data_IF_218115955681
#
_entry.id   IF_218115955681
#
_cell.length_a   1.000
_cell.length_b   1.000
_cell.length_c   1.000
_cell.angle_alpha   90.00
_cell.angle_beta   90.00
_cell.angle_gamma   90.00
#
_symmetry.space_group_name_H-M   'P 1'
#
loop_
_entity.id
_entity.type
_entity.pdbx_description
1 polymer ?
#
# COMPACT_ATOMS: atom_id res chain seq x y z
N UNK A 1 -33.83 -17.15 -45.91
CA UNK A 1 -33.71 -16.57 -44.97
C UNK A 1 -32.58 -17.04 -43.49
N UNK A 2 -31.43 -16.65 -43.89
CA UNK A 2 -30.42 -17.11 -42.99
C UNK A 2 -30.06 -17.22 -41.75
N UNK A 3 -30.22 -18.05 -40.70
CA UNK A 3 -29.75 -17.89 -39.24
C UNK A 3 -28.56 -17.82 -39.16
N UNK A 4 -27.66 -16.65 -38.78
CA UNK A 4 -26.43 -16.55 -38.69
C UNK A 4 -25.72 -16.88 -37.29
N UNK A 5 -24.92 -17.89 -37.12
CA UNK A 5 -25.00 -18.39 -35.23
C UNK A 5 -24.12 -17.21 -34.57
N UNK A 6 -24.45 -17.01 -33.67
CA UNK A 6 -23.66 -16.10 -32.11
C UNK A 6 -22.36 -16.66 -32.10
N UNK A 7 -21.48 -15.33 -32.28
CA UNK A 7 -20.17 -15.29 -32.00
C UNK A 7 -20.01 -14.60 -30.81
N UNK A 8 -20.36 -15.33 -29.83
CA UNK A 8 -19.75 -15.04 -28.41
C UNK A 8 -18.18 -14.63 -28.24
N UNK A 9 -17.97 -13.66 -28.14
CA UNK A 9 -16.19 -13.67 -28.35
C UNK A 9 -15.66 -13.61 -26.15
N UNK A 10 -15.92 -14.75 -25.85
CA UNK A 10 -15.49 -14.96 -24.47
C UNK A 10 -14.17 -14.25 -24.78
N UNK A 11 -13.78 -12.81 -24.13
CA UNK A 11 -12.51 -12.09 -23.94
C UNK A 11 -11.91 -12.90 -22.40
N UNK A 12 -10.96 -14.62 -22.48
CA UNK A 12 -10.40 -15.24 -21.80
C UNK A 12 -9.66 -14.37 -20.71
N UNK A 13 -10.11 -13.37 -20.09
CA UNK A 13 -9.42 -12.48 -18.79
C UNK A 13 -8.92 -13.97 -18.22
N UNK A 14 -7.70 -14.26 -18.60
CA UNK A 14 -6.64 -14.96 -17.57
C UNK A 14 -6.93 -14.65 -15.82
N UNK A 15 -7.31 -15.11 -15.06
CA UNK A 15 -7.62 -14.75 -13.96
C UNK A 15 -6.19 -14.63 -13.61
N UNK A 16 -5.61 -13.58 -12.84
CA UNK A 16 -4.91 -13.43 -11.67
C UNK A 16 -4.36 -14.75 -11.23
N UNK A 17 -3.33 -15.54 -11.24
CA UNK A 17 -3.16 -16.56 -10.97
C UNK A 17 -3.18 -16.64 -9.03
N UNK A 18 -3.94 -17.48 -8.54
CA UNK A 18 -3.95 -17.54 -7.27
C UNK A 18 -2.60 -17.26 -6.52
N UNK A 19 -1.64 -17.20 -7.00
CA UNK A 19 -0.09 -17.12 -6.17
C UNK A 19 0.28 -15.63 -6.59
N UNK A 20 -0.70 -14.78 -6.42
CA UNK A 20 -0.26 -13.38 -6.82
C UNK A 20 -1.44 -12.73 -5.88
N UNK A 21 -0.22 -11.90 -4.67
CA UNK A 21 -0.74 -10.44 -4.38
C UNK A 21 -0.90 -9.06 -5.37
N UNK A 22 -2.46 -8.83 -5.31
CA UNK A 22 -2.22 -7.22 -6.31
C UNK A 22 -2.49 -6.28 -5.00
N UNK A 23 -1.56 -5.45 -4.29
CA UNK A 23 -1.10 -4.36 -3.13
C UNK A 23 -1.77 -3.21 -3.97
N UNK A 24 -2.65 -2.71 -3.92
CA UNK A 24 -2.69 -1.47 -3.40
C UNK A 24 -2.67 -0.38 -2.18
N UNK A 25 -2.09 1.03 -2.63
CA UNK A 25 -1.30 1.56 -1.38
C UNK A 25 -1.85 3.01 -1.48
N UNK A 26 -2.74 3.62 -0.86
CA UNK A 26 -3.80 4.73 -1.04
C UNK A 26 -4.26 5.65 0.01
N UNK A 27 -3.02 7.14 0.22
CA UNK A 27 -3.60 7.98 1.23
C UNK A 27 -4.66 8.65 0.25
N UNK A 28 -5.58 8.71 1.33
CA UNK A 28 -7.26 9.19 0.90
C UNK A 28 -7.50 10.50 1.04
N UNK A 29 -6.71 11.15 1.42
CA UNK A 29 -6.95 12.51 1.74
C UNK A 29 -8.31 13.12 2.49
N UNK A 30 -8.45 11.98 3.80
CA UNK A 30 -9.63 12.31 4.80
C UNK A 30 -10.57 11.95 4.06
N UNK A 31 -10.51 11.19 3.28
CA UNK A 31 -11.85 10.99 2.47
C UNK A 31 -12.76 12.01 1.63
N UNK A 32 -11.77 13.27 1.28
CA UNK A 32 -12.57 14.36 1.12
C UNK A 32 -13.21 14.32 -0.50
N UNK A 33 -12.98 13.38 -1.21
CA UNK A 33 -13.92 13.01 -2.47
C UNK A 33 -14.32 10.92 -1.96
N UNK A 34 -14.94 10.41 -0.64
CA UNK A 34 -15.07 9.25 -0.14
C UNK A 34 -16.17 8.79 -1.66
N UNK A 35 -16.88 9.28 -2.22
CA UNK A 35 -17.55 8.89 -3.27
C UNK A 35 -16.44 8.73 -4.50
N UNK A 36 -15.99 9.68 -4.77
CA UNK A 36 -14.71 9.39 -6.05
C UNK A 36 -13.58 8.02 -5.65
N UNK A 37 -13.44 8.14 -4.38
CA UNK A 37 -12.27 7.26 -4.22
C UNK A 37 -13.32 5.53 -4.27
N UNK A 38 -14.51 5.45 -3.62
CA UNK A 38 -15.19 4.43 -3.53
C UNK A 38 -16.00 3.60 -5.40
N UNK A 39 -15.53 4.80 -6.26
CA UNK A 39 -15.77 4.35 -7.59
C UNK A 39 -14.57 3.94 -8.21
N UNK A 40 -13.56 4.67 -7.58
CA UNK A 40 -12.29 4.32 -8.13
C UNK A 40 -11.80 2.28 -7.59
N UNK A 41 -12.12 2.23 -6.25
CA UNK A 41 -12.17 1.17 -5.73
C UNK A 41 -13.08 -0.05 -6.49
N UNK A 42 -14.06 0.19 -7.05
CA UNK A 42 -15.08 -0.42 -8.02
C UNK A 42 -14.85 -0.28 -9.32
N UNK A 43 -13.69 0.03 -9.98
CA UNK A 43 -13.07 0.43 -11.34
C UNK A 43 -12.17 -0.77 -11.78
N UNK A 44 -12.36 -1.64 -12.72
CA UNK A 44 -11.75 -3.01 -13.62
C UNK A 44 -10.67 -2.87 -12.87
N UNK A 45 -9.26 -1.46 -12.85
CA UNK A 45 -8.31 -1.41 -12.51
C UNK A 45 -8.25 -1.98 -10.71
N UNK A 46 -9.37 -1.49 -9.97
CA UNK A 46 -8.84 -1.84 -8.57
C UNK A 46 -10.07 -3.06 -8.42
N UNK A 47 -10.62 -3.26 -8.85
CA UNK A 47 -11.66 -4.11 -8.46
C UNK A 47 -11.32 -5.56 -9.05
N UNK A 48 -9.64 -5.92 -8.92
CA UNK A 48 -8.92 -6.98 -9.07
C UNK A 48 -8.05 -7.07 -8.10
N UNK A 49 -7.55 -5.53 -7.26
CA UNK A 49 -6.98 -6.01 -5.74
C UNK A 49 -6.93 -6.59 -4.94
N UNK A 50 -6.15 -7.43 -4.41
CA UNK A 50 -6.34 -8.27 -3.38
C UNK A 50 -6.64 -7.46 -2.27
N UNK A 51 -5.24 -6.55 -1.74
CA UNK A 51 -4.96 -5.79 -0.93
C UNK A 51 -4.88 -4.50 -0.72
N UNK A 52 -5.38 -3.85 0.42
CA UNK A 52 -5.13 -2.15 0.44
C UNK A 52 -4.56 -1.79 1.62
N UNK A 53 -3.77 -1.31 1.71
CA UNK A 53 -3.17 -0.06 2.51
C UNK A 53 -3.46 1.33 2.19
N UNK A 54 -4.76 1.84 3.43
CA UNK A 54 -5.22 2.94 2.83
C UNK A 54 -4.33 3.91 4.29
N UNK A 55 -4.46 5.34 3.78
CA UNK A 55 -3.91 6.46 4.97
C UNK A 55 -4.86 7.23 4.73
N UNK A 56 -4.83 8.38 5.80
CA UNK A 56 -6.10 9.22 6.13
C UNK A 56 -7.14 8.76 5.83
N UNK A 57 -7.47 7.34 6.30
CA UNK A 57 -9.03 7.22 6.52
C UNK A 57 -9.57 8.15 7.37
N UNK A 58 -10.62 9.21 7.18
CA UNK A 58 -11.48 9.51 8.34
C UNK A 58 -12.17 8.55 9.04
N UNK A 59 -12.21 8.67 10.39
CA UNK A 59 -13.16 7.66 11.11
C UNK A 59 -14.19 8.68 11.76
N UNK A 60 -15.22 9.74 11.09
CA UNK A 60 -16.18 9.93 11.68
C UNK A 60 -17.41 8.90 12.33
N UNK A 61 -17.92 9.46 13.20
CA UNK A 61 -18.68 8.44 13.96
C UNK A 61 -19.64 8.07 13.09
N UNK A 62 -20.00 6.64 13.31
CA UNK A 62 -20.76 5.93 12.44
C UNK A 62 -19.69 5.71 11.05
N UNK A 63 -18.42 6.13 10.95
CA UNK A 63 -17.88 5.46 9.69
C UNK A 63 -17.19 3.82 10.03
N UNK A 64 -18.27 2.95 9.27
CA UNK A 64 -18.21 1.68 9.69
C UNK A 64 -16.86 0.91 8.17
N UNK A 65 -15.95 0.89 8.47
CA UNK A 65 -14.85 0.48 7.20
C UNK A 65 -15.24 -0.52 6.63
N UNK A 66 -15.79 -1.22 6.96
CA UNK A 66 -16.61 -2.94 6.88
C UNK A 66 -17.57 -2.81 6.08
N UNK A 67 -18.76 -1.38 6.31
CA UNK A 67 -19.54 -1.17 5.19
C UNK A 67 -19.69 -0.70 3.69
N UNK A 68 -17.95 0.05 3.67
CA UNK A 68 -17.55 1.16 2.50
C UNK A 68 -16.84 0.25 1.83
N UNK A 69 -15.82 -0.58 2.42
CA UNK A 69 -14.58 -1.23 1.77
C UNK A 69 -14.93 -2.55 1.96
N UNK A 70 -14.58 -3.20 0.60
CA UNK A 70 -15.03 -4.88 -0.08
C UNK A 70 -14.15 -5.77 1.24
N UNK A 71 -13.88 -6.41 1.98
CA UNK A 71 -13.42 -7.27 2.95
C UNK A 71 -13.35 -6.95 4.39
N UNK A 72 -12.51 -7.71 4.53
CA UNK A 72 -11.96 -7.59 5.99
C UNK A 72 -10.92 -6.70 6.24
N UNK A 73 -11.32 -5.61 7.44
CA UNK A 73 -10.29 -4.30 7.31
C UNK A 73 -9.94 -4.80 8.97
N UNK A 74 -8.47 -3.74 8.75
CA UNK A 74 -8.13 -3.99 10.04
C UNK A 74 -7.43 -2.21 9.97
N UNK A 75 -7.56 -1.31 11.12
CA UNK A 75 -7.27 -0.10 11.47
C UNK A 75 -6.74 0.23 12.93
N UNK A 76 -5.51 0.99 12.60
CA UNK A 76 -4.82 1.54 13.59
C UNK A 76 -4.67 3.40 13.47
N UNK A 77 -5.71 3.94 14.13
CA UNK A 77 -5.78 5.75 13.83
C UNK A 77 -6.65 5.78 12.52
N UNK A 78 -5.39 6.12 11.77
CA UNK A 78 -6.28 6.98 10.16
C UNK A 78 -5.14 5.81 9.05
N UNK A 79 -4.92 4.66 9.56
CA UNK A 79 -4.09 3.95 8.90
C UNK A 79 -5.04 2.38 8.56
N UNK A 80 -5.28 2.21 7.61
CA UNK A 80 -6.20 1.14 7.51
C UNK A 80 -5.83 -0.30 6.29
N UNK A 81 -5.78 -1.49 6.90
CA UNK A 81 -5.52 -3.00 5.84
C UNK A 81 -6.85 -2.88 5.42
N UNK A 82 -7.02 -3.33 4.47
CA UNK A 82 -8.54 -3.89 3.82
C UNK A 82 -7.58 -5.13 3.16
N UNK A 83 -8.17 -6.28 3.12
CA UNK A 83 -8.11 -7.46 2.48
C UNK A 83 -9.71 -8.38 2.04
N UNK A 84 -9.41 -8.36 1.08
CA UNK A 84 -10.46 -9.57 0.38
C UNK A 84 -10.67 -10.99 0.77
N UNK A 85 -9.35 -11.35 1.15
CA UNK A 85 -8.95 -12.45 1.59
C UNK A 85 -8.75 -12.38 3.76
N UNK A 86 -8.52 -13.81 3.98
CA UNK A 86 -8.88 -14.00 5.50
C UNK A 86 -7.39 -13.22 6.11
N UNK A 87 -7.75 -12.28 7.17
CA UNK A 87 -6.81 -11.65 7.88
C UNK A 87 -6.85 -12.86 9.26
N UNK A 88 -5.77 -13.26 9.21
CA UNK A 88 -5.26 -14.35 10.17
C UNK A 88 -4.92 -13.66 11.44
N UNK A 89 -4.05 -12.59 11.16
CA UNK A 89 -3.74 -12.24 13.00
C UNK A 89 -3.37 -10.84 12.45
N UNK A 90 -3.50 -9.71 13.68
CA UNK A 90 -3.17 -8.19 13.10
C UNK A 90 -3.37 -7.27 14.27
N UNK A 91 -2.14 -6.21 14.37
CA UNK A 91 -2.05 -5.79 15.34
C UNK A 91 -1.58 -4.36 14.98
N UNK A 92 -0.93 -3.50 16.04
CA UNK A 92 0.17 -2.16 15.66
C UNK A 92 1.22 -2.08 16.29
N UNK A 93 1.83 -1.58 15.19
CA UNK A 93 3.65 -1.46 16.15
C UNK A 93 3.17 0.29 16.61
N UNK A 94 4.28 0.62 17.46
CA UNK A 94 4.28 2.01 18.03
C UNK A 94 5.47 2.71 17.51
N UNK A 95 5.35 3.40 16.07
CA UNK A 95 6.46 4.10 15.70
C UNK A 95 7.00 4.88 16.10
N UNK A 96 6.30 5.80 16.47
CA UNK A 96 7.25 6.92 17.43
C UNK A 96 6.31 7.22 18.63
N UNK A 97 7.29 6.82 19.58
CA UNK A 97 6.44 7.18 20.74
C UNK A 97 5.95 8.41 21.35
N UNK A 98 6.72 9.38 20.86
CA UNK A 98 6.78 11.23 21.34
C UNK A 98 5.01 11.57 21.02
N UNK A 99 5.51 11.23 19.55
CA UNK A 99 3.96 11.75 19.48
C UNK A 99 3.05 10.96 18.94
N UNK A 100 2.87 9.16 19.62
CA UNK A 100 1.87 8.14 19.90
C UNK A 100 1.70 7.52 18.37
N UNK A 101 2.38 7.50 17.26
CA UNK A 101 2.19 7.86 15.98
C UNK A 101 2.38 5.80 15.83
N UNK A 102 1.72 5.66 15.51
CA UNK A 102 1.23 3.77 15.30
C UNK A 102 1.60 3.40 13.63
N UNK A 103 1.78 2.27 13.15
CA UNK A 103 1.40 1.72 12.10
C UNK A 103 0.76 0.17 12.11
N UNK A 104 -0.09 -0.18 11.02
CA UNK A 104 -0.90 -1.22 11.03
C UNK A 104 -0.32 -2.42 10.60
N UNK A 105 -0.59 -3.34 11.37
CA UNK A 105 0.04 -4.93 10.44
C UNK A 105 -1.16 -5.70 10.40
N UNK A 106 -1.26 -7.02 8.97
CA UNK A 106 -1.80 -7.63 9.30
C UNK A 106 -0.87 -9.10 8.47
N UNK A 107 -1.61 -10.02 9.12
CA UNK A 107 -1.10 -11.28 8.36
C UNK A 107 -2.36 -11.58 7.51
N UNK A 108 -1.79 -11.56 6.01
CA UNK A 108 -3.05 -12.03 5.26
C UNK A 108 -3.00 -13.48 4.14
N UNK A 109 -3.95 -14.03 4.19
CA UNK A 109 -4.04 -15.53 3.88
C UNK A 109 -4.99 -15.76 2.35
N UNK A 110 -3.83 -16.01 1.38
CA UNK A 110 -4.21 -16.07 0.23
C UNK A 110 -5.85 -17.56 0.00
N UNK A 111 -6.84 -17.19 -0.90
CA UNK A 111 -7.70 -18.70 -0.68
C UNK A 111 -6.45 -19.95 -0.62
N UNK A 112 -5.46 -20.25 -1.50
CA UNK A 112 -4.51 -21.23 -1.50
C UNK A 112 -3.96 -21.40 -0.19
N UNK A 113 -4.05 -20.73 0.90
CA UNK A 113 -3.37 -20.62 2.43
C UNK A 113 -1.88 -20.12 1.96
N UNK A 114 -1.70 -19.26 1.04
CA UNK A 114 -0.26 -18.65 1.18
C UNK A 114 -0.86 -17.59 1.93
N UNK A 115 0.48 -17.01 3.00
CA UNK A 115 0.53 -15.90 3.83
C UNK A 115 1.51 -14.99 3.82
N UNK A 116 1.42 -13.97 4.03
CA UNK A 116 2.02 -12.83 3.94
C UNK A 116 1.83 -11.85 5.12
N UNK A 117 2.53 -11.41 5.54
CA UNK A 117 2.59 -10.01 6.43
C UNK A 117 2.41 -8.28 5.82
N UNK A 118 1.55 -8.09 5.97
CA UNK A 118 1.41 -6.67 5.16
C UNK A 118 1.57 -5.04 6.46
N UNK A 119 2.35 -4.60 5.96
CA UNK A 119 2.10 -3.52 7.04
C UNK A 119 1.16 -2.10 6.24
N UNK A 120 0.09 -1.36 6.90
CA UNK A 120 0.22 -0.47 6.06
C UNK A 120 0.15 0.80 7.38
N UNK A 121 0.91 2.32 6.82
CA UNK A 121 1.94 2.80 7.32
C UNK A 121 1.70 4.71 6.72
N UNK A 122 1.64 5.67 7.85
CA UNK A 122 1.96 7.34 7.35
C UNK A 122 3.13 7.60 8.03
N UNK A 123 4.38 7.67 7.80
CA UNK A 123 5.42 8.47 8.61
C UNK A 123 4.73 9.74 8.18
N UNK A 124 5.62 10.53 9.70
CA UNK A 124 6.24 11.90 9.90
C UNK A 124 6.19 13.15 8.61
N UNK A 125 5.29 13.44 8.00
CA UNK A 125 5.45 15.06 7.40
C UNK A 125 6.12 15.61 7.75
N UNK A 126 5.85 16.04 9.06
CA UNK A 126 6.61 17.37 9.56
C UNK A 126 6.57 17.04 11.17
N UNK A 127 7.90 17.51 11.65
CA UNK A 127 7.32 17.89 13.66
C UNK A 127 7.59 19.16 13.73
N UNK A 128 6.16 20.20 14.24
CA UNK A 128 6.07 21.39 14.72
C UNK A 128 6.05 21.67 12.86
N UNK A 129 6.92 22.86 12.72
CA UNK A 129 6.81 23.43 11.26
C UNK A 129 7.80 22.52 10.23
N UNK A 130 8.79 21.77 10.55
CA UNK A 130 9.81 21.42 10.11
C UNK A 130 9.61 19.92 9.00
N UNK A 131 9.54 20.04 8.08
CA UNK A 131 9.09 18.91 6.68
C UNK A 131 10.32 18.03 6.26
N UNK A 132 11.73 18.96 6.59
CA UNK A 132 12.81 17.80 6.73
C UNK A 132 13.41 17.38 7.22
N UNK A 133 12.60 15.78 7.92
CA UNK A 133 12.78 15.23 9.06
C UNK A 133 13.36 13.85 8.70
N UNK A 134 14.28 13.26 7.35
CA UNK A 134 14.55 12.28 7.34
C UNK A 134 14.73 11.39 7.96
N UNK A 135 16.12 11.55 9.49
CA UNK A 135 15.97 10.66 10.39
C UNK A 135 15.13 10.18 11.21
N UNK A 136 14.06 11.33 11.58
CA UNK A 136 12.86 10.41 11.80
C UNK A 136 12.01 9.62 11.72
N UNK A 137 11.93 9.70 10.16
CA UNK A 137 11.54 9.00 9.22
C UNK A 137 11.69 7.86 9.61
N UNK A 138 13.12 7.46 9.10
CA UNK A 138 13.85 6.27 8.95
C UNK A 138 14.24 5.92 10.52
N UNK A 139 13.84 6.21 11.91
CA UNK A 139 13.40 5.78 13.41
C UNK A 139 12.15 5.01 12.83
N UNK A 140 11.28 5.86 12.32
CA UNK A 140 9.63 5.31 12.59
C UNK A 140 10.05 4.17 11.47
N UNK A 141 9.95 3.97 10.76
CA UNK A 141 10.36 3.10 10.01
C UNK A 141 10.86 1.66 10.52
N UNK A 142 12.20 1.97 11.30
CA UNK A 142 12.93 1.37 11.87
C UNK A 142 12.72 0.61 12.67
N UNK A 143 11.35 0.74 13.21
CA UNK A 143 10.68 0.45 14.36
C UNK A 143 9.46 -0.39 13.48
N UNK A 144 9.22 -0.61 12.69
CA UNK A 144 8.23 -1.45 11.54
C UNK A 144 8.95 -2.80 11.10
N UNK A 145 10.79 -2.08 10.64
CA UNK A 145 11.02 -3.31 10.08
C UNK A 145 11.82 -4.27 11.27
N UNK A 146 12.00 -3.64 12.28
CA UNK A 146 12.39 -4.35 13.57
C UNK A 146 11.26 -5.92 14.12
N UNK A 147 10.17 -5.31 14.13
CA UNK A 147 8.93 -5.81 14.19
C UNK A 147 8.80 -7.32 13.32
N UNK A 148 9.03 -6.80 12.15
CA UNK A 148 8.70 -7.45 10.86
C UNK A 148 9.87 -8.24 10.97
N UNK A 149 11.15 -8.07 10.69
CA UNK A 149 12.21 -9.16 11.44
C UNK A 149 11.84 -10.75 12.44
N UNK A 150 11.06 -10.22 13.11
CA UNK A 150 10.21 -11.38 13.42
C UNK A 150 9.29 -12.36 12.73
N UNK A 151 8.60 -11.83 12.06
CA UNK A 151 8.05 -13.02 11.38
C UNK A 151 8.47 -13.50 10.05
N UNK A 152 8.20 -14.80 10.27
CA UNK A 152 9.21 -15.56 9.52
C UNK A 152 9.04 -16.07 8.04
N UNK A 153 7.81 -15.24 7.25
CA UNK A 153 7.23 -15.28 6.23
C UNK A 153 7.49 -14.35 5.54
N UNK A 154 6.84 -14.09 3.97
CA UNK A 154 7.14 -12.70 3.07
C UNK A 154 6.41 -11.47 3.96
N UNK A 155 6.76 -10.37 3.80
CA UNK A 155 6.26 -8.98 4.23
C UNK A 155 6.54 -8.08 3.10
N UNK A 156 5.56 -7.36 2.92
CA UNK A 156 4.75 -6.05 2.30
C UNK A 156 4.85 -4.76 3.23
N UNK A 157 5.49 -3.71 2.87
CA UNK A 157 5.30 -2.57 3.21
C UNK A 157 4.91 -1.82 2.66
N UNK A 158 3.76 -0.93 2.83
CA UNK A 158 3.05 -0.06 1.99
C UNK A 158 2.63 1.30 2.31
N UNK A 159 2.51 2.29 2.21
CA UNK A 159 2.12 3.48 2.58
C UNK A 159 2.73 4.86 1.85
N UNK A 160 1.96 5.50 2.59
CA UNK A 160 2.64 7.03 2.26
C UNK A 160 4.19 7.29 3.01
N UNK A 161 5.26 7.11 2.65
CA UNK A 161 6.24 7.10 3.58
C UNK A 161 7.13 8.75 3.83
N UNK A 162 6.17 9.94 3.02
CA UNK A 162 6.62 11.07 3.09
C UNK A 162 8.14 11.34 2.85
N UNK A 163 8.52 10.60 1.75
CA UNK A 163 10.01 10.49 1.70
C UNK A 163 10.02 10.15 0.30
N UNK A 164 10.83 11.48 -0.43
CA UNK A 164 11.11 11.46 -1.92
C UNK A 164 12.61 10.77 -2.02
N UNK A 165 12.71 10.20 -3.38
CA UNK A 165 13.81 8.96 -3.58
C UNK A 165 15.54 10.19 -3.97
N UNK A 166 15.16 11.32 -3.54
CA UNK A 166 16.45 11.80 -3.74
C UNK A 166 16.33 13.15 -3.01
N UNK A 167 17.18 13.46 -1.90
CA UNK A 167 17.48 14.95 -1.47
C UNK A 167 18.27 15.82 -2.44
N UNK A 168 18.25 16.81 -2.78
CA UNK A 168 19.13 17.75 -3.55
C UNK A 168 20.48 18.18 -3.09
N UNK A 169 20.38 18.32 -1.67
CA UNK A 169 21.64 19.11 -0.61
C UNK A 169 22.27 18.34 -0.51
N UNK A 170 22.39 16.83 -0.71
CA UNK A 170 23.90 16.10 -0.65
C UNK A 170 24.14 14.99 -1.23
N UNK A 171 23.51 14.68 -2.78
CA UNK A 171 23.58 13.45 -3.46
C UNK A 171 23.06 12.04 -2.67
N UNK A 172 22.99 12.25 -2.00
CA UNK A 172 22.74 11.14 -1.29
C UNK A 172 21.03 10.89 -1.10
N UNK A 173 20.69 9.19 -1.62
CA UNK A 173 19.32 8.48 -1.17
C UNK A 173 18.58 8.84 0.43
N UNK A 174 17.80 8.90 0.11
CA UNK A 174 16.56 8.61 1.44
C UNK A 174 17.21 7.81 2.54
N UNK A 175 17.82 8.31 3.60
CA UNK A 175 18.24 7.55 4.45
C UNK A 175 17.11 6.20 4.97
N UNK A 176 15.73 6.38 5.00
CA UNK A 176 15.02 5.74 4.95
C UNK A 176 15.05 4.32 3.65
N UNK A 177 14.97 4.81 2.69
CA UNK A 177 15.16 3.83 1.75
C UNK A 177 16.09 3.06 1.79
N UNK A 178 17.04 3.25 1.61
CA UNK A 178 18.76 2.96 2.03
C UNK A 178 18.15 1.64 3.00
N UNK A 179 17.64 2.16 4.39
CA UNK A 179 17.30 1.25 4.81
C UNK A 179 16.75 -0.12 4.47
N UNK A 180 15.41 0.20 3.74
CA UNK A 180 14.55 -0.47 3.68
C UNK A 180 15.79 -1.89 2.56
N UNK A 181 16.17 -0.96 1.52
CA UNK A 181 17.51 -2.14 0.94
C UNK A 181 18.07 -2.25 1.66
N UNK A 182 18.61 -2.28 2.57
CA UNK A 182 20.02 -2.92 3.39
C UNK A 182 19.44 -3.87 4.00
N UNK A 183 17.76 -3.84 4.22
CA UNK A 183 17.24 -4.93 5.06
C UNK A 183 16.59 -5.95 4.41
N UNK A 184 16.90 -5.68 2.88
CA UNK A 184 16.47 -6.85 2.08
C UNK A 184 15.53 -6.86 1.21
N UNK A 185 14.68 -5.36 1.74
CA UNK A 185 13.19 -4.99 1.20
C UNK A 185 13.64 -4.54 -0.11
N UNK A 186 13.16 -4.72 -1.65
CA UNK A 186 12.63 -4.36 -2.70
C UNK A 186 11.31 -3.26 -3.62
N UNK A 187 11.95 -2.11 -3.34
CA UNK A 187 10.88 -1.28 -4.36
C UNK A 187 10.09 -1.90 -5.60
N UNK A 188 8.79 -2.15 -5.17
CA UNK A 188 7.84 -3.01 -6.02
C UNK A 188 8.26 -2.20 -7.55
N UNK A 189 7.84 -1.21 -7.31
CA UNK A 189 7.30 0.04 -8.65
C UNK A 189 8.21 -0.15 -9.47
N UNK A 190 9.96 0.66 -8.79
CA UNK A 190 10.95 0.23 -9.41
C UNK A 190 11.63 -0.97 -10.05
N UNK A 191 11.21 -2.22 -9.28
CA UNK A 191 11.53 -3.63 -9.92
C UNK A 191 10.59 -3.51 -11.25
N UNK A 192 9.42 -3.38 -11.12
CA UNK A 192 9.11 -3.68 -12.33
C UNK A 192 9.23 -2.27 -13.60
N UNK A 193 9.87 -1.57 -13.16
CA UNK A 193 10.44 -0.70 -14.35
C UNK A 193 9.03 0.95 -14.26
N UNK A 194 8.06 0.82 -13.62
CA UNK A 194 7.55 1.86 -13.11
C UNK A 194 7.73 3.03 -12.40
N UNK A 195 7.53 4.52 -12.98
CA UNK A 195 7.74 5.71 -12.03
C UNK A 195 6.75 6.36 -12.08
N UNK A 196 6.29 6.66 -10.77
CA UNK A 196 4.93 7.50 -10.35
C UNK A 196 4.98 8.49 -9.64
N UNK A 197 5.28 9.84 -9.59
CA UNK A 197 4.47 11.01 -8.84
C UNK A 197 3.02 10.81 -8.13
N UNK A 198 3.61 10.18 -6.91
CA UNK A 198 2.26 9.52 -5.92
C UNK A 198 1.74 10.62 -5.72
N UNK A 199 2.52 12.30 -5.23
CA UNK A 199 1.66 13.00 -4.69
C UNK A 199 1.62 14.39 -5.54
N UNK A 200 0.88 15.22 -6.15
CA UNK A 200 0.93 16.11 -7.20
C UNK A 200 1.84 17.73 -6.70
N UNK A 201 2.58 17.25 -5.34
CA UNK A 201 3.94 18.51 -5.36
C UNK A 201 5.05 18.22 -4.99
N UNK A 202 4.98 16.92 -4.26
CA UNK A 202 6.48 16.51 -3.46
C UNK A 202 6.75 15.50 -4.66
N UNK A 203 6.48 14.72 -5.29
CA UNK A 203 6.43 13.58 -6.93
C UNK A 203 6.33 12.49 -5.57
N UNK A 204 7.30 11.44 -6.03
CA UNK A 204 7.14 9.85 -5.22
C UNK A 204 7.30 10.14 -4.10
N UNK A 205 6.45 9.57 -2.90
CA UNK A 205 6.33 9.97 -1.25
C UNK A 205 5.77 8.39 -0.85
N UNK A 206 4.83 7.68 -1.62
CA UNK A 206 4.42 6.93 -1.44
C UNK A 206 4.90 5.84 -2.03
N UNK A 207 5.22 4.11 -1.09
CA UNK A 207 5.47 3.34 -1.73
C UNK A 207 5.19 2.23 -1.37
N UNK A 208 5.45 1.32 -2.48
CA UNK A 208 5.27 -0.83 -1.62
C UNK A 208 6.65 -1.24 -1.86
N UNK A 209 7.20 -1.87 -0.83
CA UNK A 209 8.25 -2.12 -0.57
C UNK A 209 7.69 -3.94 -0.29
N UNK A 210 8.72 -4.77 -0.55
CA UNK A 210 8.71 -6.62 -0.15
C UNK A 210 9.71 -6.99 0.17
N UNK A 211 9.80 -8.14 0.67
CA UNK A 211 10.72 -9.06 0.95
C UNK A 211 10.65 -10.27 1.19
N UNK A 212 10.92 -11.56 0.48
CA UNK A 212 10.28 -12.58 0.58
C UNK A 212 9.69 -13.20 -0.56
N UNK A 213 9.34 -11.77 -1.41
CA UNK A 213 8.20 -12.14 -2.75
C UNK A 213 9.31 -11.56 -4.07
N UNK A 214 8.82 -11.83 -5.12
CA UNK A 214 9.13 -11.31 -6.42
C UNK A 214 7.79 -10.20 -7.20
N UNK A 215 8.27 -8.78 -7.15
CA UNK A 215 7.61 -7.94 -7.79
C UNK A 215 7.31 -8.21 -9.54
N UNK A 216 6.17 -8.57 -9.91
CA UNK A 216 5.66 -9.26 -11.20
C UNK A 216 5.13 -7.80 -12.23
N UNK A 217 4.12 -6.80 -11.51
CA UNK A 217 4.31 -5.52 -12.38
C UNK A 217 3.91 -4.59 -11.05
N UNK A 218 3.66 -3.21 -11.66
CA UNK A 218 2.83 -2.11 -11.10
C UNK A 218 2.40 -1.61 -11.94
N UNK A 219 1.51 -0.23 -11.39
CA UNK A 219 0.81 0.62 -11.78
C UNK A 219 0.28 1.89 -11.27
N UNK A 220 -0.04 2.89 -11.72
CA UNK A 220 -0.11 3.75 -10.84
C UNK A 220 -1.63 4.81 -11.35
N UNK A 221 -2.48 5.13 -10.76
CA UNK A 221 -3.75 6.14 -10.77
C UNK A 221 -3.30 7.05 -11.42
N UNK A 222 -4.41 7.92 -10.69
CA UNK A 222 -4.71 9.38 -11.43
C UNK A 222 -5.57 10.20 -10.44
N UNK A 223 -5.09 11.40 -10.19
CA UNK A 223 -5.53 12.53 -8.64
C UNK A 223 -6.94 12.67 -9.40
N UNK A 224 -7.52 11.64 -8.80
CA UNK A 224 -9.27 11.59 -8.87
C UNK A 224 -10.05 11.87 -7.19
N UNK A 225 -9.51 10.45 -7.17
CA UNK A 225 -10.53 10.56 -5.55
C UNK A 225 -9.31 11.35 -4.45
N UNK A 226 -7.93 11.64 -4.47
CA UNK A 226 -7.54 12.52 -3.62
C UNK A 226 -5.87 13.15 -4.68
N UNK A 227 -5.76 13.84 -3.35
CA UNK A 227 -4.43 14.80 -3.51
C UNK A 227 -2.85 13.61 -4.17
N UNK A 228 -3.35 12.50 -3.76
CA UNK A 228 -2.43 11.30 -4.47
C UNK A 228 -3.27 10.92 -4.96
N UNK A 229 -2.48 9.56 -6.35
CA UNK A 229 -2.20 8.99 -6.57
C UNK A 229 -2.14 7.24 -6.00
N UNK A 230 -3.01 6.73 -6.03
CA UNK A 230 -3.16 5.05 -5.65
C UNK A 230 -1.82 4.96 -6.42
N UNK A 231 -1.36 3.26 -5.68
CA UNK A 231 -0.18 2.86 -6.35
C UNK A 231 -0.54 1.49 -6.76
N UNK A 232 -0.40 0.60 -7.08
CA UNK A 232 -0.11 -0.76 -7.60
C UNK A 232 0.71 -1.48 -7.83
N UNK A 233 1.26 -3.04 -6.88
CA UNK A 233 2.09 -3.65 -7.44
C UNK A 233 1.48 -5.05 -7.02
N UNK A 234 1.97 -6.33 -8.13
CA UNK A 234 1.36 -7.27 -8.19
C UNK A 234 2.73 -8.40 -7.75
N UNK A 235 2.89 -9.02 -7.18
CA UNK A 235 3.91 -9.70 -6.29
C UNK A 235 3.38 -10.99 -6.13
N UNK A 236 4.23 -12.00 -6.32
CA UNK A 236 4.15 -13.34 -6.34
C UNK A 236 5.06 -14.01 -5.25
N UNK A 237 4.88 -15.20 -4.35
CA UNK A 237 5.60 -15.74 -4.06
C UNK A 237 6.90 -16.63 -4.84
N UNK A 238 8.28 -16.53 -4.58
CA UNK A 238 9.47 -16.96 -5.32
C UNK A 238 9.51 -18.62 -5.34
#
# INVERSE_FOLDING_TARGET
MLRGPFVLLLLLLSPASAEDFSIVSWNIHKGSRLERVLEEFRSPELSKASLFALQEVLTEPGFRQQERFPGEAHAVGRDVIVSRWEIADRGEVLVNPATGRRAAWADVRSPEGREARLYSLHLSYKIGRDPFVPHIRAAEMRAVLDHADAYPGPVIVAGDFNTVRWFVCCGRGAPLLRLMENRGYRDALAAAGVACNSQHIAGTVDWIFVKGLKPESAACGRYAGSDHKWIEARVSFK
#
